data_IF_419829723995
#
_entry.id   IF_419829723995
#
_cell.length_a   1.000
_cell.length_b   1.000
_cell.length_c   1.000
_cell.angle_alpha   90.00
_cell.angle_beta   90.00
_cell.angle_gamma   90.00
#
_symmetry.space_group_name_H-M   'P 1'
#
loop_
_entity.id
_entity.type
_entity.pdbx_description
1 polymer ?
#
# COMPACT_ATOMS: atom_id res chain seq x y z
N UNK A 1 6.78 -8.17 -14.51
CA UNK A 1 7.94 -8.21 -14.52
C UNK A 1 8.56 -9.59 -14.90
N UNK A 2 10.00 -8.80 -15.33
CA UNK A 2 10.85 -10.18 -15.99
C UNK A 2 11.58 -11.22 -15.67
N UNK A 3 11.81 -12.26 -15.91
CA UNK A 3 12.23 -13.39 -15.37
C UNK A 3 12.70 -13.35 -14.45
N UNK A 4 14.17 -12.57 -14.20
CA UNK A 4 15.49 -12.06 -14.06
C UNK A 4 15.16 -11.54 -12.46
N UNK A 5 14.31 -10.64 -12.49
CA UNK A 5 13.77 -9.80 -11.00
C UNK A 5 13.13 -10.48 -10.35
N UNK A 6 11.58 -11.79 -11.35
CA UNK A 6 11.67 -12.76 -10.24
C UNK A 6 11.94 -13.70 -9.71
N UNK A 7 13.24 -14.06 -10.74
CA UNK A 7 14.19 -15.27 -9.87
C UNK A 7 15.15 -14.45 -8.75
N UNK A 8 15.52 -13.20 -8.58
CA UNK A 8 16.11 -12.54 -7.58
C UNK A 8 15.30 -12.17 -6.36
N UNK A 9 14.05 -12.20 -6.93
CA UNK A 9 13.22 -12.30 -5.56
C UNK A 9 12.74 -13.44 -5.15
N UNK A 10 12.90 -14.40 -5.68
CA UNK A 10 12.61 -16.06 -5.41
C UNK A 10 13.98 -16.36 -4.51
N UNK A 11 15.12 -15.72 -4.71
CA UNK A 11 16.23 -15.76 -3.94
C UNK A 11 16.43 -15.31 -2.92
N UNK A 12 15.83 -14.04 -2.58
CA UNK A 12 15.54 -13.44 -1.94
C UNK A 12 15.09 -13.71 -0.36
N UNK A 13 13.34 -14.33 -0.83
CA UNK A 13 12.78 -14.78 0.06
C UNK A 13 13.27 -16.01 0.51
N UNK A 14 13.79 -16.98 -0.15
CA UNK A 14 14.04 -18.28 0.36
C UNK A 14 15.44 -18.14 0.81
N UNK A 15 16.34 -17.05 0.89
CA UNK A 15 18.14 -17.20 1.75
C UNK A 15 17.59 -15.83 3.03
N UNK A 16 16.73 -15.05 2.82
CA UNK A 16 16.85 -14.37 3.43
C UNK A 16 15.46 -14.19 5.02
N UNK A 17 14.38 -14.36 3.49
CA UNK A 17 13.37 -14.95 4.13
C UNK A 17 12.48 -16.61 4.69
N UNK A 18 13.70 -16.89 4.72
CA UNK A 18 13.45 -18.71 4.97
C UNK A 18 12.32 -19.46 4.23
N UNK A 19 11.92 -18.82 3.01
CA UNK A 19 11.01 -19.29 1.95
C UNK A 19 11.11 -20.75 1.69
N UNK A 20 10.67 -21.83 1.97
CA UNK A 20 11.27 -23.08 1.49
C UNK A 20 10.26 -24.04 0.70
N UNK A 21 10.57 -24.85 -0.74
CA UNK A 21 9.77 -25.56 -1.27
C UNK A 21 9.17 -26.88 -0.32
N UNK A 22 8.18 -27.61 -1.02
CA UNK A 22 7.72 -28.65 -0.27
C UNK A 22 7.54 -29.40 -1.35
N UNK A 23 8.01 -30.82 -0.72
CA UNK A 23 7.61 -31.87 -2.45
C UNK A 23 6.62 -31.81 -3.02
N UNK A 24 5.35 -30.79 -2.98
CA UNK A 24 4.52 -30.60 -4.12
C UNK A 24 4.38 -29.36 -4.61
N UNK A 25 5.57 -28.80 -4.22
CA UNK A 25 4.94 -26.53 -4.65
C UNK A 25 6.56 -26.08 -4.43
N UNK A 26 6.92 -25.74 -5.31
CA UNK A 26 8.29 -24.85 -5.31
C UNK A 26 8.02 -23.62 -4.57
N UNK A 27 9.42 -22.61 -4.80
CA UNK A 27 8.72 -21.74 -4.28
C UNK A 27 8.77 -20.40 -5.14
N UNK A 28 9.22 -20.69 -6.48
CA UNK A 28 9.17 -19.94 -7.11
C UNK A 28 7.35 -20.11 -7.38
N UNK A 29 6.50 -20.93 -7.48
CA UNK A 29 5.20 -20.99 -7.38
C UNK A 29 4.59 -20.82 -6.45
N UNK A 30 4.76 -20.61 -5.35
CA UNK A 30 4.46 -19.63 -4.10
C UNK A 30 4.52 -18.21 -4.16
N UNK A 31 5.61 -17.78 -4.81
CA UNK A 31 5.40 -16.56 -4.95
C UNK A 31 5.01 -16.44 -6.07
N UNK A 32 4.77 -16.76 -7.17
CA UNK A 32 4.01 -16.73 -8.46
C UNK A 32 2.28 -16.29 -8.28
N UNK A 33 2.21 -17.14 -7.36
CA UNK A 33 0.46 -17.40 -6.64
C UNK A 33 0.45 -15.93 -6.06
N UNK A 34 1.04 -15.60 -4.89
CA UNK A 34 1.52 -14.08 -4.27
C UNK A 34 0.84 -13.50 -5.10
N UNK A 35 2.64 -12.98 -6.12
CA UNK A 35 2.09 -11.87 -7.36
C UNK A 35 1.35 -12.00 -7.90
N UNK A 36 0.40 -13.12 -7.92
CA UNK A 36 -0.58 -13.09 -8.95
C UNK A 36 -1.81 -12.50 -8.35
N UNK A 37 -1.95 -12.87 -7.22
CA UNK A 37 -3.05 -12.45 -5.86
C UNK A 37 -2.90 -10.82 -5.94
N UNK A 38 -2.18 -10.39 -5.50
CA UNK A 38 -1.82 -8.77 -5.05
C UNK A 38 -2.11 -8.22 -6.71
N UNK A 39 -1.25 -8.79 -8.05
CA UNK A 39 -1.28 -7.82 -9.37
C UNK A 39 -2.72 -7.82 -9.86
N UNK A 40 -3.75 -8.86 -9.81
CA UNK A 40 -4.56 -8.72 -10.18
C UNK A 40 -6.18 -8.99 -8.92
N UNK A 41 -6.52 -8.20 -8.58
CA UNK A 41 -8.08 -8.19 -7.82
C UNK A 41 -8.81 -9.65 -8.13
N UNK A 42 -8.24 -10.30 -8.71
CA UNK A 42 -9.00 -11.96 -8.89
C UNK A 42 -9.63 -12.56 -7.87
N UNK A 43 -10.73 -12.79 -8.02
CA UNK A 43 -11.04 -14.41 -6.94
C UNK A 43 -10.01 -15.30 -6.74
N UNK A 44 -9.74 -15.66 -5.47
CA UNK A 44 -8.84 -16.84 -5.28
C UNK A 44 -9.38 -18.14 -6.04
N UNK A 45 -10.71 -18.14 -6.74
CA UNK A 45 -11.14 -19.04 -7.66
C UNK A 45 -10.33 -19.09 -9.11
N UNK A 46 -9.86 -18.09 -9.32
CA UNK A 46 -9.58 -17.70 -11.03
C UNK A 46 -7.71 -18.17 -10.87
N UNK A 47 -7.32 -17.88 -9.69
CA UNK A 47 -6.25 -18.47 -9.14
C UNK A 47 -5.78 -19.63 -9.03
N UNK A 48 -6.63 -20.40 -8.27
CA UNK A 48 -7.06 -21.72 -7.63
C UNK A 48 -6.98 -23.16 -9.02
N UNK A 49 -7.73 -22.38 -10.25
CA UNK A 49 -8.20 -23.04 -11.70
C UNK A 49 -6.36 -22.62 -11.92
N UNK A 50 -5.97 -21.69 -12.04
CA UNK A 50 -5.01 -21.04 -12.92
C UNK A 50 -3.36 -22.20 -12.02
N UNK A 51 -3.55 -22.42 -11.46
CA UNK A 51 -2.57 -23.05 -10.57
C UNK A 51 -2.62 -24.73 -10.04
N UNK A 52 -4.25 -24.68 -10.49
CA UNK A 52 -4.78 -26.17 -10.35
C UNK A 52 -4.48 -26.78 -8.74
N UNK A 53 -4.92 -25.35 -7.67
CA UNK A 53 -4.45 -25.71 -6.79
C UNK A 53 -6.10 -25.33 -5.74
N UNK A 54 -6.08 -26.14 -4.81
CA UNK A 54 -7.65 -25.74 -4.02
C UNK A 54 -7.56 -24.33 -3.88
N UNK A 55 -8.96 -23.48 -3.11
CA UNK A 55 -8.75 -22.02 -3.09
C UNK A 55 -7.86 -22.10 -1.49
N UNK A 56 -8.33 -23.25 -0.37
CA UNK A 56 -7.41 -23.48 0.39
C UNK A 56 -5.78 -23.76 0.43
N UNK A 57 -5.38 -24.16 -0.07
CA UNK A 57 -4.25 -24.26 -1.13
C UNK A 57 -3.28 -22.82 -1.41
N UNK A 58 -4.30 -21.95 -1.62
CA UNK A 58 -3.74 -20.62 -2.64
C UNK A 58 -3.89 -19.90 -1.34
N UNK A 59 -4.59 -19.66 -0.69
CA UNK A 59 -4.59 -18.74 1.14
C UNK A 59 -3.34 -19.41 1.45
N UNK A 60 -3.09 -20.91 1.77
CA UNK A 60 -2.24 -21.07 2.84
C UNK A 60 -0.72 -20.72 2.33
N UNK A 61 -0.52 -20.52 0.53
CA UNK A 61 1.11 -20.06 0.05
C UNK A 61 0.74 -18.63 0.01
N UNK A 62 -0.19 -18.32 -0.27
CA UNK A 62 -0.61 -16.04 0.20
C UNK A 62 -0.32 -15.82 1.81
N UNK A 63 -0.64 -16.63 2.47
CA UNK A 63 -0.20 -16.00 3.75
C UNK A 63 0.92 -16.35 4.05
N UNK A 64 1.41 -17.74 3.80
CA UNK A 64 2.89 -17.93 3.35
C UNK A 64 4.35 -16.77 3.27
N UNK A 65 3.43 -16.58 2.16
CA UNK A 65 4.50 -15.79 1.14
C UNK A 65 5.02 -13.93 1.73
N UNK A 66 3.29 -13.44 2.08
CA UNK A 66 3.00 -12.45 2.91
C UNK A 66 3.78 -12.54 4.12
N UNK A 67 3.76 -13.42 4.87
CA UNK A 67 4.33 -13.05 6.52
C UNK A 67 5.82 -13.20 6.11
N UNK A 68 6.23 -13.76 5.04
CA UNK A 68 8.08 -13.85 4.95
C UNK A 68 7.90 -12.17 4.27
N UNK A 69 7.33 -11.65 3.40
CA UNK A 69 7.35 -10.33 2.96
C UNK A 69 7.53 -9.49 4.04
N UNK A 70 6.51 -9.23 4.76
CA UNK A 70 6.33 -8.17 5.97
C UNK A 70 7.71 -8.68 6.77
N UNK A 71 8.06 -9.92 6.96
CA UNK A 71 9.63 -10.02 7.67
C UNK A 71 10.58 -9.25 7.53
N UNK A 72 10.56 -9.19 5.50
CA UNK A 72 11.44 -8.69 5.16
C UNK A 72 11.17 -7.20 4.77
N UNK A 73 10.56 -6.65 4.42
CA UNK A 73 9.94 -5.36 4.04
C UNK A 73 10.77 -4.14 5.48
N UNK A 74 11.03 -4.80 6.88
CA UNK A 74 11.79 -3.91 8.03
C UNK A 74 12.93 -4.13 7.67
N UNK A 75 13.56 -4.98 6.41
CA UNK A 75 14.76 -5.34 6.31
C UNK A 75 14.86 -4.21 4.58
N UNK A 76 14.21 -4.02 3.54
CA UNK A 76 13.97 -3.80 2.39
C UNK A 76 13.46 -2.82 1.91
N UNK A 77 12.35 -2.66 2.53
CA UNK A 77 11.71 -1.18 2.84
C UNK A 77 12.20 -0.15 2.91
N UNK A 78 13.78 0.56 3.30
CA UNK A 78 14.13 1.11 3.83
C UNK A 78 14.29 1.56 5.38
N UNK A 79 15.69 1.04 5.58
CA UNK A 79 16.18 1.92 7.21
C UNK A 79 15.30 3.19 7.38
N UNK A 80 14.97 3.25 8.85
CA UNK A 80 14.45 4.45 8.97
C UNK A 80 13.29 4.88 8.40
N UNK A 81 12.31 4.77 7.65
CA UNK A 81 11.00 4.97 7.22
C UNK A 81 9.96 4.40 8.66
N UNK A 82 8.98 5.05 8.95
CA UNK A 82 8.14 5.04 9.96
C UNK A 82 6.75 5.17 9.85
N UNK A 83 6.63 4.81 8.27
CA UNK A 83 5.24 5.02 7.90
C UNK A 83 4.96 5.57 6.58
N UNK A 84 3.93 5.25 5.86
CA UNK A 84 3.42 5.53 4.57
C UNK A 84 2.32 6.78 4.74
N UNK A 85 2.61 7.39 3.75
CA UNK A 85 1.49 8.75 3.10
C UNK A 85 0.71 8.62 1.84
N UNK A 86 -0.14 8.57 1.98
CA UNK A 86 -1.44 8.23 0.59
C UNK A 86 -2.51 9.28 0.85
N UNK A 87 -2.66 9.55 -0.44
CA UNK A 87 -4.38 10.51 -0.40
C UNK A 87 -4.97 9.54 -1.13
N UNK A 88 -6.49 9.20 -0.59
CA UNK A 88 -7.68 8.64 -0.71
C UNK A 88 -8.74 9.65 -1.11
N UNK A 89 -9.23 9.20 -2.03
CA UNK A 89 -10.61 9.79 -2.51
C UNK A 89 -11.92 8.95 -2.00
N UNK A 90 -13.05 9.40 -0.97
CA UNK A 90 -13.89 9.28 -0.77
C UNK A 90 -14.95 10.09 -0.97
N UNK A 91 -16.42 9.52 -0.82
CA UNK A 91 -17.05 10.37 -1.26
C UNK A 91 -17.75 11.16 0.17
N UNK A 92 -18.04 12.65 -0.36
CA UNK A 92 -18.25 13.22 0.58
C UNK A 92 -19.78 13.68 1.14
N UNK A 93 -20.35 12.97 2.11
CA UNK A 93 -22.05 13.47 2.36
C UNK A 93 -21.73 15.21 3.11
N UNK A 94 -22.42 16.03 1.88
CA UNK A 94 -22.53 17.62 1.92
C UNK A 94 -23.66 17.96 2.07
N UNK A 95 -24.18 18.84 3.21
CA UNK A 95 -25.58 19.78 3.03
C UNK A 95 -25.31 20.33 1.67
N UNK A 96 -26.95 20.34 0.93
CA UNK A 96 -26.79 21.00 -0.99
C UNK A 96 -25.90 22.17 -0.68
N UNK A 97 -26.27 23.16 0.50
CA UNK A 97 -25.87 24.26 -0.03
C UNK A 97 -24.39 24.11 -0.17
N UNK A 98 -23.63 23.53 0.36
CA UNK A 98 -21.80 23.62 0.70
C UNK A 98 -21.12 22.33 -0.54
N UNK A 99 -22.20 21.73 -1.23
CA UNK A 99 -21.93 20.67 -2.35
C UNK A 99 -20.86 21.36 -3.30
N UNK A 100 -20.78 22.90 -3.71
CA UNK A 100 -20.27 23.13 -5.32
C UNK A 100 -18.65 22.96 -4.88
N UNK A 101 -17.84 23.00 -3.76
CA UNK A 101 -16.78 22.58 -3.71
C UNK A 101 -16.30 21.11 -3.83
N UNK A 102 -17.02 20.79 -3.56
CA UNK A 102 -17.03 18.95 -3.55
C UNK A 102 -16.96 18.30 -4.81
N UNK A 103 -18.27 19.13 -5.78
CA UNK A 103 -18.70 18.66 -6.50
C UNK A 103 -18.10 17.99 -7.86
N UNK A 104 -17.37 16.41 -7.78
CA UNK A 104 -16.39 15.86 -8.75
C UNK A 104 -17.14 15.84 -10.56
N UNK A 105 -16.09 15.16 -11.21
CA UNK A 105 -16.63 15.64 -12.61
C UNK A 105 -17.84 14.60 -13.14
N UNK A 106 -18.11 13.72 -12.41
CA UNK A 106 -19.57 12.83 -12.40
C UNK A 106 -20.99 12.89 -11.40
N UNK A 107 -21.07 14.70 -10.44
CA UNK A 107 -22.14 14.36 -10.29
C UNK A 107 -22.10 13.90 -8.60
N UNK A 108 -21.29 13.19 -8.60
CA UNK A 108 -21.23 12.84 -7.09
C UNK A 108 -20.19 13.47 -6.32
N UNK A 109 -20.12 13.80 -5.16
CA UNK A 109 -19.58 15.11 -4.37
C UNK A 109 -18.45 14.09 -3.72
N UNK A 110 -17.23 14.24 -3.62
CA UNK A 110 -16.27 13.43 -3.59
C UNK A 110 -14.88 14.31 -2.56
N UNK A 111 -14.25 13.93 -1.85
CA UNK A 111 -13.34 14.74 -0.82
C UNK A 111 -12.05 13.88 -0.95
N UNK A 112 -11.02 14.35 -0.72
CA UNK A 112 -9.28 14.03 -0.67
C UNK A 112 -9.05 14.00 0.57
N UNK A 113 -8.96 12.36 0.99
CA UNK A 113 -8.30 12.45 2.34
C UNK A 113 -6.67 12.19 2.04
N UNK A 114 -6.12 12.68 2.86
CA UNK A 114 -4.67 12.42 3.23
C UNK A 114 -4.31 11.86 4.28
N UNK A 115 -3.75 10.58 4.68
CA UNK A 115 -3.89 10.04 5.60
C UNK A 115 -2.38 9.21 5.67
N UNK A 116 -1.77 9.32 6.92
CA UNK A 116 -0.57 8.60 7.41
C UNK A 116 -0.77 7.46 8.14
N UNK A 117 0.05 6.68 7.71
CA UNK A 117 0.00 4.82 8.12
C UNK A 117 1.28 4.49 8.90
N UNK A 118 1.13 3.70 9.80
CA UNK A 118 2.06 2.90 10.75
C UNK A 118 2.57 1.91 9.99
N UNK A 119 3.54 1.11 9.74
CA UNK A 119 3.48 -0.25 9.56
C UNK A 119 2.66 -1.68 10.21
N UNK A 120 2.22 -0.92 11.53
CA UNK A 120 1.22 -2.03 12.11
C UNK A 120 -0.32 -1.50 11.86
N UNK A 121 -0.69 -0.81 10.32
CA UNK A 121 -1.52 -0.75 9.36
C UNK A 121 -2.73 0.62 10.43
N UNK A 122 -2.14 1.12 11.18
CA UNK A 122 -2.72 2.12 12.22
C UNK A 122 -2.53 3.56 11.65
N UNK A 123 -3.72 4.27 11.16
CA UNK A 123 -3.63 5.55 10.56
C UNK A 123 -3.11 6.48 12.33
N UNK A 124 -1.63 7.28 11.81
CA UNK A 124 -1.27 8.14 13.05
C UNK A 124 -1.69 9.34 13.13
N UNK A 125 -2.44 9.91 11.48
CA UNK A 125 -3.10 11.30 11.27
C UNK A 125 -3.66 10.86 10.28
N UNK A 126 -4.59 11.63 9.99
CA UNK A 126 -5.36 12.14 9.32
C UNK A 126 -6.34 13.25 9.11
N UNK A 127 -6.27 13.99 7.04
CA UNK A 127 -6.55 14.99 7.21
C UNK A 127 -7.63 14.75 5.95
N UNK A 128 -8.59 15.55 6.23
CA UNK A 128 -9.59 15.39 5.59
C UNK A 128 -10.22 16.91 5.47
N UNK A 129 -11.34 16.75 4.86
CA UNK A 129 -12.31 18.08 3.65
C UNK A 129 -12.03 18.89 2.75
N UNK A 130 -11.06 18.14 2.06
CA UNK A 130 -10.36 19.01 0.95
C UNK A 130 -10.95 18.34 -0.62
N UNK A 131 -11.63 19.43 -1.09
CA UNK A 131 -12.00 19.29 -2.43
C UNK A 131 -11.42 18.16 -3.25
N UNK A 132 -12.09 17.69 -3.88
CA UNK A 132 -11.97 15.83 -4.34
C UNK A 132 -11.25 15.91 -5.03
N UNK A 133 -10.47 17.25 -6.17
CA UNK A 133 -9.82 17.45 -7.41
C UNK A 133 -8.59 18.17 -6.69
N UNK A 134 -8.44 18.32 -5.42
CA UNK A 134 -7.06 18.74 -5.20
C UNK A 134 -6.03 17.88 -4.91
N UNK A 135 -4.95 18.31 -5.58
CA UNK A 135 -3.95 17.21 -5.46
C UNK A 135 -3.37 17.19 -4.04
N UNK A 136 -2.43 15.88 -3.76
CA UNK A 136 -2.14 15.15 -2.71
C UNK A 136 -1.11 15.93 -1.76
N UNK A 137 -0.41 16.55 -3.27
CA UNK A 137 1.24 17.08 -2.64
C UNK A 137 0.65 18.66 -1.99
N UNK A 138 -0.44 19.13 -2.46
CA UNK A 138 -0.74 20.55 -2.05
C UNK A 138 -1.68 20.61 -0.47
N UNK A 139 -2.37 19.33 -0.60
CA UNK A 139 -3.10 18.63 0.89
C UNK A 139 -1.57 18.73 1.80
N UNK A 140 -0.75 17.92 1.29
CA UNK A 140 0.05 17.56 2.29
C UNK A 140 0.95 18.75 2.64
N UNK A 141 1.44 19.71 1.55
CA UNK A 141 2.17 20.94 1.96
C UNK A 141 1.27 22.11 2.50
N UNK A 142 0.61 22.18 2.55
CA UNK A 142 -1.01 23.06 3.53
C UNK A 142 -0.76 22.48 4.49
N UNK A 143 -1.35 21.44 5.09
CA UNK A 143 -0.84 20.58 6.37
C UNK A 143 0.01 20.71 7.23
N UNK A 144 1.64 20.54 6.36
CA UNK A 144 2.68 20.45 7.03
C UNK A 144 3.09 21.93 7.80
N UNK A 145 2.62 23.16 6.97
CA UNK A 145 2.68 24.25 6.85
C UNK A 145 1.99 24.75 8.02
N UNK A 146 0.78 24.64 8.48
CA UNK A 146 0.28 24.96 9.49
C UNK A 146 0.19 24.43 10.90
N UNK A 147 0.84 24.73 11.89
CA UNK A 147 1.03 24.35 13.35
C UNK A 147 0.15 23.53 13.91
N UNK A 148 -1.37 24.53 13.52
CA UNK A 148 -2.57 23.86 13.95
C UNK A 148 -2.96 22.88 13.75
N UNK A 149 -2.74 22.06 12.66
CA UNK A 149 -2.85 20.33 12.04
C UNK A 149 -2.31 19.43 13.15
N UNK A 150 -0.78 19.86 14.02
CA UNK A 150 -0.59 19.11 14.72
C UNK A 150 0.69 17.84 13.70
N UNK A 151 1.06 18.05 12.74
CA UNK A 151 1.49 17.04 11.74
C UNK A 151 2.52 16.27 12.56
N UNK A 152 2.74 15.13 12.42
CA UNK A 152 3.67 14.60 13.28
C UNK A 152 4.59 14.13 12.52
N UNK A 153 5.43 15.39 13.03
CA UNK A 153 6.79 15.53 12.04
C UNK A 153 7.93 14.21 12.38
N UNK A 154 8.55 13.36 11.58
CA UNK A 154 9.36 12.37 11.77
C UNK A 154 10.79 12.67 12.64
N UNK A 155 10.64 11.79 13.58
CA UNK A 155 12.13 11.81 14.54
C UNK A 155 13.69 11.86 13.44
N UNK A 156 14.17 12.92 13.98
CA UNK A 156 15.47 13.00 13.51
C UNK A 156 15.93 11.93 13.35
N UNK A 157 16.48 11.50 11.81
CA UNK A 157 16.67 10.55 11.44
C UNK A 157 16.15 9.34 10.43
N UNK A 158 14.70 9.80 10.48
CA UNK A 158 13.90 8.93 10.01
C UNK A 158 12.89 9.48 9.27
N UNK A 159 12.00 9.18 8.55
CA UNK A 159 10.92 9.40 7.44
C UNK A 159 9.97 9.27 6.96
N UNK A 160 8.72 9.96 6.09
CA UNK A 160 7.86 8.80 5.48
C UNK A 160 8.04 8.57 4.61
N UNK A 161 7.28 7.51 3.65
CA UNK A 161 7.07 6.85 2.56
C UNK A 161 6.11 7.31 1.96
N UNK A 162 6.39 8.25 1.06
CA UNK A 162 5.08 8.96 0.44
C UNK A 162 4.66 8.64 -1.22
N UNK A 163 3.63 7.90 -1.50
CA UNK A 163 3.18 7.24 -2.42
C UNK A 163 1.97 8.29 -2.83
N UNK A 164 2.82 9.62 -3.51
CA UNK A 164 1.90 10.32 -4.27
C UNK A 164 1.39 9.92 -5.74
N UNK A 165 0.51 9.72 -6.53
CA UNK A 165 0.55 9.21 -7.63
C UNK A 165 0.73 9.96 -8.92
N UNK A 166 2.03 9.54 -9.18
CA UNK A 166 3.03 10.07 -10.17
C UNK A 166 4.65 10.15 -9.82
N UNK A 167 4.92 10.19 -8.71
CA UNK A 167 6.63 10.37 -8.00
C UNK A 167 6.83 9.94 -6.34
N UNK A 168 7.37 9.51 -6.46
CA UNK A 168 8.06 8.77 -5.25
C UNK A 168 9.42 10.35 -4.61
N UNK A 169 8.16 11.10 -3.44
CA UNK A 169 9.07 11.78 -2.54
C UNK A 169 9.14 11.41 -1.20
N UNK A 170 10.94 11.52 -0.34
CA UNK A 170 11.11 11.68 0.75
C UNK A 170 10.59 12.20 1.63
N UNK A 171 9.91 12.62 2.82
CA UNK A 171 9.94 13.74 3.63
C UNK A 171 10.59 13.26 4.55
N UNK A 172 11.71 14.53 5.02
CA UNK A 172 12.16 14.37 6.66
C UNK A 172 11.31 15.32 7.72
#
# INVERSE_FOLDING_TARGET
MDKDTFLALCEELKQNGGLKSTTRVTVEEKVAIFLKTIGHANDFRDIAERFQHSTTTISKYFDKVLKVVVKLANKIIVPDCIGAIDGVHIDASVPTAEQIPYRGRKATTNQTVVCVCSFDMLFTFVVAGWEGTTNDARILSETVSNPDNKFPMPPRGTYYCLYINKSHVIIY
#
